data_IF_472420911626
#
_entry.id   IF_472420911626
#
_cell.length_a   1.000
_cell.length_b   1.000
_cell.length_c   1.000
_cell.angle_alpha   90.00
_cell.angle_beta   90.00
_cell.angle_gamma   90.00
#
_symmetry.space_group_name_H-M   'P 1'
#
loop_
_entity.id
_entity.type
_entity.pdbx_description
1 polymer ?
#
# COMPACT_ATOMS: atom_id res chain seq x y z
N UNK A 1 6.30 -11.47 -2.67
CA UNK A 1 5.88 -10.54 -1.72
C UNK A 1 4.62 -11.14 -1.13
N UNK A 2 4.29 -10.85 0.53
CA UNK A 2 3.22 -11.00 1.45
C UNK A 2 2.52 -10.10 1.30
N UNK A 3 1.03 -9.85 1.46
CA UNK A 3 0.50 -8.83 1.70
C UNK A 3 -0.84 -9.48 2.24
N UNK A 4 -1.01 -8.56 3.47
CA UNK A 4 -2.26 -8.91 4.44
C UNK A 4 -2.98 -7.75 4.75
N UNK A 5 -4.58 -8.06 4.88
CA UNK A 5 -5.97 -6.72 5.13
C UNK A 5 -6.20 -7.23 6.09
N UNK A 6 -6.39 -6.76 7.22
CA UNK A 6 -6.46 -7.08 8.48
C UNK A 6 -7.92 -6.00 9.07
N UNK A 7 -8.64 -6.04 10.05
CA UNK A 7 -9.04 -5.09 10.97
C UNK A 7 -8.51 -5.50 12.26
N UNK A 8 -7.76 -4.62 12.73
CA UNK A 8 -7.49 -3.93 14.20
C UNK A 8 -8.89 -4.03 14.68
N UNK A 9 -8.47 -4.95 16.23
CA UNK A 9 -9.94 -5.11 17.42
C UNK A 9 -9.87 -3.48 17.39
N UNK A 10 -8.80 -2.69 17.91
CA UNK A 10 -9.04 -1.14 18.00
C UNK A 10 -9.33 0.00 16.92
N UNK A 11 -9.94 -1.24 16.28
CA UNK A 11 -10.07 -0.36 14.97
C UNK A 11 -11.73 0.24 14.39
N UNK A 12 -12.13 1.17 14.29
CA UNK A 12 -13.45 1.32 13.59
C UNK A 12 -13.69 0.47 12.75
N UNK A 13 -15.12 0.29 12.47
CA UNK A 13 -15.30 -0.61 11.00
C UNK A 13 -15.45 0.71 9.62
N UNK A 14 -15.04 -0.07 8.63
CA UNK A 14 -14.52 0.67 7.77
C UNK A 14 -12.73 0.72 7.74
N UNK A 15 -12.46 0.96 9.07
CA UNK A 15 -10.90 1.08 8.94
C UNK A 15 -10.13 -0.19 8.98
N UNK A 16 -9.26 -0.16 7.61
CA UNK A 16 -8.61 -1.36 7.31
C UNK A 16 -6.87 -1.10 7.34
N UNK A 17 -6.03 -2.19 8.18
CA UNK A 17 -4.51 -2.08 8.44
C UNK A 17 -4.36 -3.32 7.10
N UNK A 18 -3.16 -2.50 6.34
CA UNK A 18 -2.49 -3.64 5.37
C UNK A 18 -0.99 -3.12 5.82
N UNK A 19 -0.49 -4.56 5.58
CA UNK A 19 0.49 -4.48 6.01
C UNK A 19 1.27 -5.71 4.59
N UNK A 20 2.34 -5.17 4.31
CA UNK A 20 3.40 -6.47 2.87
C UNK A 20 4.71 -5.99 3.55
N UNK A 21 5.34 -7.42 3.08
CA UNK A 21 6.15 -7.56 3.39
C UNK A 21 6.94 -8.05 1.83
N UNK A 22 8.00 -7.85 1.48
CA UNK A 22 8.84 -8.18 0.38
C UNK A 22 9.78 -9.58 1.15
N UNK A 23 9.90 -10.51 0.32
CA UNK A 23 10.56 -11.79 0.39
C UNK A 23 11.98 -11.40 0.01
N UNK A 24 13.04 -12.34 0.87
CA UNK A 24 14.06 -11.82 0.49
C UNK A 24 14.72 -11.79 -0.84
N UNK A 25 14.59 -12.38 -1.97
CA UNK A 25 14.57 -12.37 -3.23
C UNK A 25 14.54 -11.20 -3.69
N UNK A 26 13.46 -10.86 -3.33
CA UNK A 26 12.74 -9.38 -3.68
C UNK A 26 13.64 -7.92 -3.17
N UNK A 27 13.99 -8.42 -1.87
CA UNK A 27 15.13 -7.26 -1.06
C UNK A 27 16.26 -7.50 -1.48
N UNK A 28 16.92 -8.52 -1.94
CA UNK A 28 17.72 -8.64 -2.49
C UNK A 28 18.63 -7.64 -3.93
N UNK A 29 17.22 -8.06 -4.92
CA UNK A 29 17.13 -7.48 -5.76
C UNK A 29 17.01 -5.75 -5.84
N UNK A 30 16.36 -5.46 -4.55
CA UNK A 30 16.32 -3.66 -4.52
C UNK A 30 17.48 -3.00 -4.09
N UNK A 31 18.21 -3.89 -3.27
CA UNK A 31 19.95 -3.71 -2.80
C UNK A 31 19.58 -2.69 -2.01
N UNK A 32 18.65 -2.17 -1.08
CA UNK A 32 18.29 -1.00 -0.75
C UNK A 32 17.58 -1.04 1.17
N UNK A 33 17.73 -0.39 1.95
CA UNK A 33 17.16 -0.52 3.23
C UNK A 33 15.38 0.00 2.70
N UNK A 34 15.36 0.76 1.65
CA UNK A 34 14.36 1.92 0.70
C UNK A 34 14.34 1.07 0.01
N UNK A 35 12.68 1.05 -0.36
CA UNK A 35 12.13 0.45 -1.48
C UNK A 35 10.72 1.12 -1.84
N UNK A 36 10.43 2.56 -2.82
CA UNK A 36 9.35 3.14 -2.82
C UNK A 36 8.36 2.78 -4.33
N UNK A 37 6.96 2.42 -4.27
CA UNK A 37 6.33 2.50 -4.66
C UNK A 37 5.03 3.56 -4.95
N UNK A 38 4.15 3.41 -6.18
CA UNK A 38 3.16 4.04 -6.46
C UNK A 38 1.70 3.47 -5.52
N UNK A 39 1.10 4.27 -4.81
CA UNK A 39 -0.10 4.09 -4.46
C UNK A 39 -1.10 3.68 -5.41
N UNK A 40 -1.78 2.68 -5.38
CA UNK A 40 -2.96 2.63 -6.30
C UNK A 40 -4.08 3.31 -6.16
N UNK A 41 -4.63 4.25 -7.26
CA UNK A 41 -6.02 5.14 -7.16
C UNK A 41 -7.01 3.79 -6.80
N UNK A 42 -7.98 4.33 -6.20
CA UNK A 42 -8.69 3.60 -6.01
C UNK A 42 -10.46 4.48 -5.96
N UNK A 43 -11.15 4.04 -6.49
CA UNK A 43 -12.29 4.68 -6.46
C UNK A 43 -13.01 4.74 -4.94
N UNK A 44 -13.69 5.78 -4.11
CA UNK A 44 -13.79 5.47 -2.88
C UNK A 44 -12.99 4.90 -1.81
N UNK A 45 -11.80 4.95 -2.11
CA UNK A 45 -10.74 4.11 -1.21
C UNK A 45 -9.59 5.45 -0.94
N UNK A 46 -9.19 5.13 0.12
CA UNK A 46 -8.14 6.30 0.40
C UNK A 46 -6.84 4.97 1.76
N UNK A 47 -5.46 6.30 1.55
CA UNK A 47 -4.88 5.41 2.11
C UNK A 47 -4.43 6.42 2.92
N UNK A 48 -4.52 6.05 4.10
CA UNK A 48 -3.62 6.81 5.11
C UNK A 48 -2.60 6.02 5.80
N UNK A 49 -0.87 6.25 5.47
CA UNK A 49 0.14 5.96 5.72
C UNK A 49 0.96 7.36 6.79
N UNK A 50 1.29 6.74 7.74
CA UNK A 50 2.24 7.34 8.90
C UNK A 50 3.76 6.85 8.73
N UNK A 51 4.62 7.80 9.27
CA UNK A 51 6.14 7.55 8.65
C UNK A 51 6.81 6.50 9.84
N UNK A 52 7.02 5.32 9.75
CA UNK A 52 8.49 5.86 8.51
C UNK A 52 8.06 5.28 6.62
N UNK A 53 6.81 4.42 6.66
CA UNK A 53 6.14 4.21 5.65
C UNK A 53 5.77 4.91 4.68
N UNK A 54 6.19 6.31 4.14
CA UNK A 54 5.56 6.75 3.44
C UNK A 54 6.86 8.03 2.99
N UNK A 55 7.13 8.56 1.98
CA UNK A 55 7.84 9.60 1.17
C UNK A 55 7.04 10.40 0.31
N UNK A 56 7.54 11.78 0.26
CA UNK A 56 6.87 12.72 -0.58
C UNK A 56 6.89 12.13 -1.96
N UNK A 57 5.71 12.50 -2.94
CA UNK A 57 5.30 11.98 -3.88
C UNK A 57 5.38 13.15 -5.19
N UNK A 58 5.93 12.82 -5.99
CA UNK A 58 6.10 13.66 -7.38
C UNK A 58 4.86 14.67 -7.53
N UNK A 59 4.99 15.74 -8.14
CA UNK A 59 3.95 16.51 -8.55
C UNK A 59 3.00 15.75 -9.54
N UNK A 60 1.91 15.81 -9.56
CA UNK A 60 0.61 14.81 -10.58
C UNK A 60 0.63 13.81 -9.98
N UNK A 61 1.03 13.37 -8.85
CA UNK A 61 0.72 11.81 -8.65
C UNK A 61 -0.44 11.98 -7.82
N UNK A 62 -1.45 10.55 -7.70
CA UNK A 62 -2.60 10.30 -7.40
C UNK A 62 -2.94 10.36 -5.84
N UNK A 63 -1.23 10.56 -5.09
CA UNK A 63 -1.23 10.63 -3.73
C UNK A 63 -0.25 11.80 -3.24
N UNK A 64 -0.49 12.68 -1.97
CA UNK A 64 1.12 13.52 -2.12
C UNK A 64 1.90 12.65 -1.76
N UNK A 65 2.00 11.49 -1.62
CA UNK A 65 3.04 10.77 -0.88
C UNK A 65 2.50 9.36 -1.39
N UNK A 66 4.06 8.91 -1.89
CA UNK A 66 4.25 7.31 -2.18
C UNK A 66 4.83 6.12 -1.08
N UNK A 67 4.19 5.10 -1.25
CA UNK A 67 4.55 4.13 -0.06
C UNK A 67 6.02 3.86 -0.03
N UNK A 68 6.62 3.36 1.07
CA UNK A 68 8.12 3.35 1.59
C UNK A 68 8.36 1.98 1.99
N UNK A 69 8.53 0.88 1.55
CA UNK A 69 9.36 -0.13 2.04
C UNK A 69 10.55 0.34 3.33
N UNK A 70 10.48 -0.03 4.56
CA UNK A 70 11.80 -0.06 5.53
C UNK A 70 11.88 -1.44 5.94
N UNK A 71 13.22 -2.08 5.40
CA UNK A 71 13.54 -2.94 5.87
C UNK A 71 12.97 -3.99 5.19
N UNK A 72 12.22 -3.71 4.55
CA UNK A 72 11.30 -4.91 3.33
C UNK A 72 9.84 -5.17 3.77
N UNK A 73 9.26 -3.94 5.14
CA UNK A 73 8.13 -3.83 5.56
C UNK A 73 7.84 -2.78 5.28
N UNK A 74 6.18 -2.73 4.92
CA UNK A 74 5.21 -1.21 4.46
C UNK A 74 4.06 -1.79 5.74
N UNK A 75 3.62 -0.75 5.81
CA UNK A 75 2.26 -0.47 6.89
C UNK A 75 1.66 0.95 6.39
N UNK A 76 0.27 0.31 6.13
CA UNK A 76 -0.43 1.88 6.24
C UNK A 76 -2.03 1.22 6.52
N UNK A 77 -2.96 1.70 6.47
CA UNK A 77 -4.28 2.26 6.36
C UNK A 77 -4.85 2.29 5.24
N UNK A 78 -6.47 1.46 5.19
CA UNK A 78 -6.95 1.75 3.53
C UNK A 78 -8.48 1.93 4.26
N UNK A 79 -8.87 2.72 4.18
CA UNK A 79 -10.85 3.07 4.56
C UNK A 79 -11.29 3.77 3.29
N UNK A 80 -12.82 3.06 3.33
CA UNK A 80 -14.02 4.17 2.69
C UNK A 80 -13.53 5.80 3.04
N UNK A 81 -14.00 6.56 1.99
CA UNK A 81 -13.81 7.66 1.43
C UNK A 81 -15.20 8.60 0.86
N UNK A 82 -15.93 9.17 1.62
CA UNK A 82 -16.98 9.59 1.17
C UNK A 82 -18.03 9.19 1.09
N UNK A 83 -17.81 7.69 1.08
CA UNK A 83 -19.25 6.51 1.77
C UNK A 83 -19.02 5.89 3.19
N UNK A 84 -19.89 5.46 3.35
CA UNK A 84 -20.21 4.47 3.98
C UNK A 84 -19.70 2.72 3.65
N UNK A 85 -18.77 2.21 4.63
CA UNK A 85 -18.17 1.12 4.00
C UNK A 85 -18.88 0.00 3.59
N UNK A 86 -20.45 -0.02 3.87
CA UNK A 86 -20.78 -0.77 3.50
C UNK A 86 -21.73 -0.89 1.92
N UNK A 87 -21.32 0.77 1.47
CA UNK A 87 -22.01 1.06 -0.03
C UNK A 87 -20.68 1.35 -0.83
N UNK A 88 -19.39 1.12 0.09
CA UNK A 88 -18.27 1.32 -1.05
C UNK A 88 -18.32 0.29 -2.14
N UNK A 89 -17.84 0.65 -3.23
CA UNK A 89 -17.96 -0.48 -4.32
C UNK A 89 -17.12 -1.04 -4.33
N UNK A 90 -15.15 -0.34 -4.41
CA UNK A 90 -14.15 -0.93 -4.53
C UNK A 90 -13.99 -1.98 -2.77
N UNK A 91 -13.95 -3.12 -3.37
CA UNK A 91 -13.73 -4.68 -2.19
C UNK A 91 -12.31 -4.33 -1.67
N UNK A 92 -12.32 -4.97 -0.36
CA UNK A 92 -10.80 -5.39 0.05
C UNK A 92 -9.85 -5.89 -0.77
N UNK A 93 -10.46 -7.57 -1.76
CA UNK A 93 -9.82 -7.55 -2.80
C UNK A 93 -9.41 -7.22 -3.46
N UNK A 94 -10.08 -5.81 -4.30
CA UNK A 94 -9.78 -5.41 -5.05
C UNK A 94 -8.50 -4.59 -4.68
N UNK A 95 -8.79 -3.87 -3.37
CA UNK A 95 -7.92 -2.96 -2.92
C UNK A 95 -6.24 -3.53 -3.03
N UNK A 96 -6.32 -5.11 -2.36
CA UNK A 96 -5.59 -5.93 -1.94
C UNK A 96 -4.63 -6.33 -3.68
N UNK A 97 -5.32 -6.41 -4.69
CA UNK A 97 -5.10 -6.92 -6.12
C UNK A 97 -4.26 -5.64 -6.73
N UNK A 98 -4.88 -4.35 -6.55
CA UNK A 98 -4.49 -2.93 -7.07
C UNK A 98 -3.14 -2.55 -6.40
N UNK A 99 -3.13 -3.06 -4.62
CA UNK A 99 -1.85 -2.72 -4.54
C UNK A 99 -0.72 -3.58 -4.51
N UNK A 100 -0.87 -5.14 -4.70
CA UNK A 100 -0.09 -6.02 -5.49
C UNK A 100 0.41 -5.38 -6.74
N UNK A 101 -0.25 -5.42 -7.37
CA UNK A 101 0.50 -4.66 -8.81
C UNK A 101 0.85 -3.99 -9.00
N UNK A 102 0.98 -2.91 -7.92
CA UNK A 102 1.48 -1.46 -8.02
C UNK A 102 2.82 -1.86 -7.42
N UNK A 103 3.43 -2.79 -6.44
CA UNK A 103 4.45 -2.88 -5.96
C UNK A 103 4.99 -3.98 -6.42
N UNK A 104 4.21 -4.95 -7.43
CA UNK A 104 4.97 -5.58 -8.50
C UNK A 104 5.90 -5.09 -9.45
N UNK A 105 5.09 -4.64 -10.01
CA UNK A 105 5.13 -3.32 -11.06
C UNK A 105 6.41 -2.43 -11.03
N UNK A 106 6.42 -2.30 -9.98
CA UNK A 106 7.70 -1.42 -9.52
C UNK A 106 9.24 -2.49 -8.53
N UNK A 107 8.64 -3.50 -8.36
CA UNK A 107 9.74 -4.56 -8.22
C UNK A 107 10.37 -4.97 -9.82
N UNK A 108 9.44 -5.35 -10.85
CA UNK A 108 10.34 -5.64 -11.79
C UNK A 108 11.23 -4.85 -12.56
N UNK A 109 11.43 -3.37 -12.37
CA UNK A 109 12.36 -2.56 -12.85
C UNK A 109 13.51 -2.58 -12.23
N UNK A 110 13.65 -3.46 -11.17
CA UNK A 110 14.91 -4.12 -10.60
C UNK A 110 15.26 -5.30 -10.60
N UNK A 111 14.93 -5.98 -11.15
CA UNK A 111 15.05 -7.34 -12.03
C UNK A 111 14.95 -7.47 -13.47
N UNK A 112 15.35 -6.37 -14.17
CA UNK A 112 15.52 -5.90 -15.65
C UNK A 112 17.21 -5.53 -15.61
#
# INVERSE_FOLDING_TARGET
MKLMITRPEDFEYGVWRVNAWLEPEEMNAVGNDRFIFELPALPERFFRIDAPYKTPAPAGSAYPFQGEFISGEWRGIVQANGVPEDMCETRLAQVEFSLRQSIEAQLERFDA
#
